data_IF_066404950046
#
_entry.id   IF_066404950046
#
_cell.length_a   1.000
_cell.length_b   1.000
_cell.length_c   1.000
_cell.angle_alpha   90.00
_cell.angle_beta   90.00
_cell.angle_gamma   90.00
#
_symmetry.space_group_name_H-M   'P 1'
#
loop_
_entity.id
_entity.type
_entity.pdbx_description
1 polymer ?
#
# COMPACT_ATOMS: atom_id res chain seq x y z
N UNK A 1 15.59 11.08 19.17
CA UNK A 1 15.96 10.98 17.10
C UNK A 1 14.35 11.30 16.39
N UNK A 2 14.05 12.46 15.86
CA UNK A 2 13.09 12.76 15.03
C UNK A 2 13.30 12.15 14.25
N UNK A 3 12.69 10.92 13.75
CA UNK A 3 12.99 9.91 12.08
C UNK A 3 12.07 11.36 11.53
N UNK A 4 12.33 11.96 10.52
CA UNK A 4 11.93 12.54 9.31
C UNK A 4 10.87 12.10 8.90
N UNK A 5 9.69 12.29 8.80
CA UNK A 5 8.51 11.61 7.77
C UNK A 5 8.74 11.22 6.31
N UNK A 6 8.47 9.56 6.77
CA UNK A 6 9.11 9.56 5.24
C UNK A 6 8.70 10.20 3.91
N UNK A 7 9.26 10.87 2.71
CA UNK A 7 8.84 11.19 1.63
C UNK A 7 7.79 10.05 0.89
N UNK A 8 6.95 10.50 0.86
CA UNK A 8 5.68 10.06 0.36
C UNK A 8 6.00 9.29 -1.72
N UNK A 9 6.60 9.89 -1.86
CA UNK A 9 6.99 9.59 -3.20
C UNK A 9 7.69 8.79 -3.33
N UNK A 10 8.77 8.76 -2.35
CA UNK A 10 9.59 7.48 -2.15
C UNK A 10 9.07 6.32 -1.86
N UNK A 11 8.15 6.30 -1.25
CA UNK A 11 7.36 5.35 -0.86
C UNK A 11 6.29 4.82 -2.05
N UNK A 12 6.09 5.40 -2.91
CA UNK A 12 5.32 4.69 -4.11
C UNK A 12 6.06 4.18 -5.13
N UNK A 13 7.25 5.14 -5.37
CA UNK A 13 8.48 4.49 -6.06
C UNK A 13 9.18 2.82 -5.84
N UNK A 14 9.02 2.72 -4.53
CA UNK A 14 9.01 1.50 -4.25
C UNK A 14 8.81 0.20 -4.52
N UNK A 15 7.21 0.92 -4.30
CA UNK A 15 5.86 0.37 -4.36
C UNK A 15 5.98 0.13 -6.08
N UNK A 16 6.20 0.74 -6.69
CA UNK A 16 6.05 0.90 -7.95
C UNK A 16 7.28 0.06 -8.72
N UNK A 17 8.28 -0.13 -8.09
CA UNK A 17 9.47 -1.16 -8.72
C UNK A 17 8.68 -2.74 -7.91
N UNK A 18 7.99 -3.03 -6.84
CA UNK A 18 7.61 -4.27 -6.68
C UNK A 18 6.97 -4.80 -7.22
N UNK A 19 5.62 -3.64 -7.67
CA UNK A 19 4.34 -4.39 -8.68
C UNK A 19 4.72 -4.64 -9.87
N UNK A 20 5.84 -4.33 -10.61
CA UNK A 20 6.24 -4.14 -11.54
C UNK A 20 7.13 -5.27 -11.86
N UNK A 21 7.85 -5.89 -11.05
CA UNK A 21 8.63 -6.83 -11.00
C UNK A 21 7.98 -7.92 -10.53
N UNK A 22 6.35 -8.06 -10.02
CA UNK A 22 5.58 -9.04 -9.06
C UNK A 22 4.67 -9.05 -10.39
N UNK A 23 4.78 -8.18 -11.84
CA UNK A 23 3.90 -8.52 -12.36
C UNK A 23 4.66 -9.56 -13.43
N UNK A 24 6.18 -9.32 -13.61
CA UNK A 24 6.94 -9.96 -14.57
C UNK A 24 7.17 -11.44 -14.09
N UNK A 25 6.25 -11.65 -12.56
CA UNK A 25 6.75 -12.62 -12.26
C UNK A 25 5.37 -13.27 -12.71
N UNK A 26 4.40 -12.82 -12.15
CA UNK A 26 2.84 -13.24 -12.96
C UNK A 26 3.21 -13.70 -14.50
N UNK A 27 3.75 -13.11 -15.23
CA UNK A 27 4.07 -13.64 -16.60
C UNK A 27 4.66 -14.68 -16.63
N UNK A 28 5.42 -15.06 -16.00
CA UNK A 28 6.56 -16.56 -16.00
C UNK A 28 5.55 -17.92 -15.63
N UNK A 29 5.86 -18.83 -16.53
CA UNK A 29 5.25 -20.05 -15.85
C UNK A 29 6.80 -20.69 -15.15
N UNK A 30 6.34 -20.59 -13.47
CA UNK A 30 7.56 -21.58 -12.47
C UNK A 30 6.75 -22.93 -12.73
N UNK A 31 7.96 -23.80 -12.50
CA UNK A 31 7.61 -25.60 -11.98
C UNK A 31 6.81 -25.72 -11.31
N UNK A 32 6.88 -24.87 -9.91
CA UNK A 32 5.68 -25.12 -8.69
C UNK A 32 5.80 -23.96 -8.14
N UNK A 33 4.77 -23.95 -7.03
CA UNK A 33 4.53 -22.61 -6.50
C UNK A 33 5.24 -22.39 -5.50
N UNK A 34 6.37 -23.08 -5.19
CA UNK A 34 7.27 -22.76 -4.10
C UNK A 34 8.46 -21.96 -4.56
N UNK A 35 8.94 -22.36 -6.05
CA UNK A 35 9.68 -21.35 -6.89
C UNK A 35 9.21 -19.91 -7.05
N UNK A 36 7.81 -19.98 -7.26
CA UNK A 36 6.88 -18.72 -7.55
C UNK A 36 7.22 -18.20 -6.11
N UNK A 37 7.17 -18.42 -4.95
CA UNK A 37 6.86 -18.05 -3.44
C UNK A 37 8.52 -17.50 -3.43
N UNK A 38 9.34 -18.17 -3.99
CA UNK A 38 11.20 -17.67 -3.79
C UNK A 38 11.36 -16.50 -4.18
N UNK A 39 11.05 -16.50 -5.80
CA UNK A 39 11.03 -15.41 -6.85
C UNK A 39 10.21 -14.27 -6.20
N UNK A 40 9.10 -14.24 -5.91
CA UNK A 40 8.39 -13.19 -5.11
C UNK A 40 9.56 -12.73 -3.82
N UNK A 41 9.90 -13.74 -3.04
CA UNK A 41 10.61 -13.11 -1.90
C UNK A 41 11.58 -12.75 -2.12
N UNK A 42 12.46 -13.22 -3.08
CA UNK A 42 13.79 -12.24 -3.68
C UNK A 42 13.41 -11.05 -4.19
N UNK A 43 12.19 -10.22 -5.09
CA UNK A 43 11.90 -9.33 -5.16
C UNK A 43 11.83 -8.44 -4.04
N UNK A 44 11.16 -8.38 -2.95
CA UNK A 44 11.10 -8.21 -1.65
C UNK A 44 12.33 -7.65 -1.19
N UNK A 45 13.13 -8.68 -1.06
CA UNK A 45 14.37 -8.43 -0.48
C UNK A 45 15.27 -7.36 -1.13
N UNK A 46 15.43 -7.49 -2.84
CA UNK A 46 15.81 -6.59 -3.65
C UNK A 46 15.80 -5.22 -3.17
N UNK A 47 14.27 -4.91 -3.59
CA UNK A 47 14.16 -3.18 -3.07
C UNK A 47 13.96 -2.94 -1.76
N UNK A 48 14.07 -3.55 -0.88
CA UNK A 48 14.30 -3.44 0.82
C UNK A 48 16.11 -3.16 0.61
N UNK A 49 16.88 -3.54 0.43
CA UNK A 49 18.52 -3.27 0.32
C UNK A 49 18.54 -2.24 -0.60
N UNK A 50 17.51 -2.28 -1.82
CA UNK A 50 17.88 -0.79 -2.77
C UNK A 50 17.64 0.02 -2.56
N UNK A 51 16.24 0.48 -1.72
CA UNK A 51 15.26 0.94 -0.80
C UNK A 51 15.37 1.64 0.65
N UNK A 52 16.49 0.86 1.40
CA UNK A 52 16.52 1.14 2.71
C UNK A 52 15.45 0.99 3.57
N UNK A 53 14.52 -0.24 2.98
CA UNK A 53 13.31 -0.33 3.94
C UNK A 53 13.78 -1.69 4.76
N UNK A 54 13.51 -1.32 6.44
CA UNK A 54 13.64 -1.74 7.86
C UNK A 54 13.15 -3.25 7.42
N UNK A 55 12.12 -3.49 7.08
CA UNK A 55 11.61 -4.73 7.20
C UNK A 55 10.57 -4.97 6.22
N UNK A 56 10.30 -6.29 5.77
CA UNK A 56 9.11 -7.17 4.49
C UNK A 56 7.77 -6.39 4.79
N UNK A 57 7.63 -5.76 6.20
CA UNK A 57 5.77 -5.15 6.28
C UNK A 57 5.73 -3.75 5.73
N UNK A 58 7.26 -3.32 6.17
CA UNK A 58 7.47 -2.37 5.37
C UNK A 58 7.37 -1.44 3.46
N UNK A 59 8.36 -2.87 3.42
CA UNK A 59 7.70 -3.24 1.90
C UNK A 59 6.65 -3.66 1.07
N UNK A 60 6.22 -4.48 2.09
CA UNK A 60 4.64 -4.69 1.98
C UNK A 60 3.57 -3.86 1.53
N UNK A 61 3.74 -2.39 2.49
CA UNK A 61 3.38 -1.67 2.44
C UNK A 61 3.34 -0.28 1.18
N UNK A 62 4.81 0.09 0.73
CA UNK A 62 4.88 0.51 -0.68
C UNK A 62 4.19 -0.32 -1.33
N UNK A 63 4.38 -1.52 -1.70
CA UNK A 63 3.48 -2.52 -2.18
C UNK A 63 2.44 -1.92 -2.31
N UNK A 64 1.43 -1.68 -1.43
CA UNK A 64 -0.19 -1.57 -1.19
C UNK A 64 -0.43 -0.09 -1.70
N UNK A 65 0.29 0.82 -0.89
CA UNK A 65 -0.05 2.11 -0.93
C UNK A 65 0.17 2.32 -2.79
N UNK A 66 1.09 2.02 -3.18
CA UNK A 66 1.71 2.44 -4.91
C UNK A 66 0.25 1.51 -5.32
N UNK A 67 -0.04 0.40 -4.95
CA UNK A 67 -1.51 0.41 -5.82
C UNK A 67 -2.70 0.58 -5.85
N UNK A 68 -2.48 1.71 -4.48
CA UNK A 68 -3.77 2.20 -4.19
C UNK A 68 -3.93 3.47 -4.53
N UNK A 69 -2.93 4.21 -4.69
CA UNK A 69 -2.78 5.49 -5.83
C UNK A 69 -2.34 4.93 -7.37
N UNK A 70 -1.99 4.50 -7.61
CA UNK A 70 -1.86 4.12 -9.01
C UNK A 70 -3.38 3.73 -9.73
N UNK A 71 -4.90 3.38 -8.65
CA UNK A 71 -6.03 3.44 -9.14
C UNK A 71 -6.81 4.34 -9.12
N UNK A 72 -6.33 5.32 -8.02
CA UNK A 72 -6.80 6.60 -7.87
C UNK A 72 -5.53 7.81 -7.93
N UNK A 73 -5.32 8.02 -8.73
CA UNK A 73 -3.93 9.43 -8.32
C UNK A 73 -4.20 10.75 -7.56
N UNK A 74 -5.72 10.90 -8.12
CA UNK A 74 -5.97 11.97 -6.64
C UNK A 74 -5.13 11.98 -5.46
N UNK A 75 -5.01 10.43 -4.74
CA UNK A 75 -4.92 10.58 -3.39
C UNK A 75 -3.89 10.53 -3.34
N UNK A 76 -2.68 11.04 -4.33
CA UNK A 76 -1.40 12.10 -3.57
C UNK A 76 -1.14 12.94 -3.75
N UNK A 77 -2.29 13.33 -3.62
CA UNK A 77 -2.77 15.08 -3.71
C UNK A 77 -3.48 15.57 -2.45
N UNK A 78 -4.48 14.30 -2.12
CA UNK A 78 -5.59 14.64 -1.06
C UNK A 78 -5.02 13.98 0.32
N UNK A 79 -4.50 13.08 0.34
CA UNK A 79 -3.34 12.11 1.74
C UNK A 79 -2.59 11.98 1.87
N UNK A 80 -1.81 12.45 3.03
CA UNK A 80 -0.42 12.20 3.04
C UNK A 80 -0.20 10.35 3.71
N UNK A 81 1.16 10.14 4.23
CA UNK A 81 1.60 9.32 3.86
C UNK A 81 1.22 8.66 5.12
N UNK A 82 0.93 9.01 6.22
CA UNK A 82 0.01 8.66 7.31
C UNK A 82 -1.18 7.86 7.14
N UNK A 83 -1.54 8.84 6.54
CA UNK A 83 -3.67 8.52 6.37
C UNK A 83 -3.56 7.49 5.06
N UNK A 84 -2.41 7.41 3.64
CA UNK A 84 -2.67 6.19 3.30
C UNK A 84 -2.01 5.15 3.77
N UNK A 85 -1.27 4.68 4.86
CA UNK A 85 -0.45 3.58 5.54
C UNK A 85 -1.85 3.63 6.29
N UNK A 86 -2.60 4.13 7.25
CA UNK A 86 -3.90 3.83 7.75
C UNK A 86 -5.00 3.34 6.84
N UNK A 87 -5.12 3.49 5.85
CA UNK A 87 -6.14 2.67 5.02
C UNK A 87 -6.08 1.66 4.00
N UNK A 88 -4.10 1.38 4.07
CA UNK A 88 -4.22 -0.10 3.43
C UNK A 88 -3.71 -1.12 5.07
N UNK A 89 -3.37 -0.26 5.93
CA UNK A 89 -3.36 -1.19 7.39
C UNK A 89 -4.68 -1.46 7.80
N UNK A 90 -5.24 -0.63 7.63
CA UNK A 90 -7.28 -0.97 8.09
C UNK A 90 -7.64 -2.01 6.82
N UNK A 91 -7.30 -2.21 5.60
CA UNK A 91 -7.86 -2.76 4.63
C UNK A 91 -8.59 -1.84 3.96
N UNK A 92 -9.09 -0.92 3.84
CA UNK A 92 -10.04 -0.21 3.87
C UNK A 92 -10.52 -0.42 2.24
N UNK A 93 -12.17 -0.94 1.87
CA UNK A 93 -13.15 -1.19 0.95
C UNK A 93 -12.89 -0.46 0.27
N UNK A 94 -12.39 -0.52 -1.19
CA UNK A 94 -12.81 0.68 -2.66
C UNK A 94 -13.32 1.49 -2.52
N UNK A 95 -14.77 0.96 -2.18
CA UNK A 95 -16.10 1.72 -2.02
C UNK A 95 -16.07 2.97 -1.35
N UNK A 96 -15.37 2.66 0.07
CA UNK A 96 -14.94 3.27 1.23
C UNK A 96 -13.91 4.04 1.33
N UNK A 97 -12.81 4.10 0.18
CA UNK A 97 -11.72 4.65 -0.30
C UNK A 97 -12.25 6.14 -1.13
N UNK A 98 -13.21 5.37 -2.50
CA UNK A 98 -13.83 6.70 -3.01
C UNK A 98 -14.62 7.80 -2.22
N UNK A 99 -15.11 7.73 -1.27
CA UNK A 99 -16.16 8.15 -0.15
C UNK A 99 -15.17 9.06 0.69
N UNK A 100 -13.85 8.26 1.03
CA UNK A 100 -12.88 9.34 1.90
C UNK A 100 -12.46 10.01 0.85
N UNK A 101 -11.90 9.96 -0.39
CA UNK A 101 -11.69 11.04 -1.50
C UNK A 101 -13.31 11.95 -2.16
N UNK A 102 -14.15 11.63 -1.58
CA UNK A 102 -15.43 12.73 -1.78
C UNK A 102 -15.19 13.80 -0.79
N UNK A 103 -15.31 12.99 0.53
CA UNK A 103 -14.92 14.21 1.64
C UNK A 103 -14.31 15.07 2.14
N UNK A 104 -12.72 14.10 1.69
CA UNK A 104 -11.99 14.84 1.67
C UNK A 104 -11.50 16.43 0.53
N UNK A 105 -12.07 16.05 -0.44
CA UNK A 105 -11.66 17.05 -1.27
C UNK A 105 -12.93 18.10 -0.79
N UNK A 106 -14.18 18.46 -0.34
CA UNK A 106 -14.72 19.14 0.34
C UNK A 106 -14.43 19.87 1.80
N UNK A 107 -13.78 19.07 2.17
CA UNK A 107 -13.21 19.09 3.37
C UNK A 107 -12.19 18.41 3.90
N UNK A 108 -10.91 19.36 3.69
CA UNK A 108 -9.72 19.80 4.05
C UNK A 108 -9.29 18.96 5.60
N UNK A 109 -9.76 19.37 6.81
CA UNK A 109 -9.91 19.08 8.05
C UNK A 109 -10.47 17.69 8.24
N UNK A 110 -10.96 17.00 6.64
CA UNK A 110 -11.01 15.26 7.54
C UNK A 110 -9.72 14.57 6.92
N UNK A 111 -9.14 14.35 8.01
CA UNK A 111 -8.06 13.46 7.79
C UNK A 111 -7.56 12.12 8.88
N UNK A 112 -6.75 11.52 9.12
CA UNK A 112 -6.78 10.19 10.33
C UNK A 112 -7.14 10.25 10.74
N UNK A 113 -7.89 11.56 11.97
CA UNK A 113 -8.88 10.57 13.20
C UNK A 113 -10.38 10.09 12.01
N UNK A 114 -10.61 11.07 11.38
CA UNK A 114 -12.24 10.60 11.14
C UNK A 114 -12.26 9.62 9.97
N UNK A 115 -10.90 8.98 9.45
CA UNK A 115 -11.02 7.76 8.51
C UNK A 115 -10.63 6.88 9.41
N UNK A 116 -9.84 6.73 10.66
CA UNK A 116 -10.09 5.87 11.71
C UNK A 116 -11.48 5.35 12.16
N UNK A 117 -12.38 6.59 12.48
CA UNK A 117 -13.25 6.34 13.41
C UNK A 117 -14.64 5.95 12.42
N UNK A 118 -14.56 5.81 10.94
CA UNK A 118 -15.38 6.00 10.27
C UNK A 118 -15.04 4.53 9.53
N UNK A 119 -13.76 3.94 9.43
CA UNK A 119 -12.77 2.54 9.33
C UNK A 119 -13.49 1.74 10.55
N UNK A 120 -13.40 2.10 11.52
CA UNK A 120 -13.59 1.54 12.79
C UNK A 120 -15.44 1.24 12.64
N UNK A 121 -16.28 1.56 12.51
CA UNK A 121 -17.68 1.46 12.21
C UNK A 121 -18.16 0.98 11.27
N UNK A 122 -17.20 0.81 10.47
CA UNK A 122 -17.84 0.31 8.82
C UNK A 122 -18.04 -1.23 9.16
N UNK A 123 -19.29 -1.57 8.65
CA UNK A 123 -19.41 -2.83 8.73
C UNK A 123 -19.28 -4.11 7.41
N UNK A 124 -18.29 -3.03 6.39
CA UNK A 124 -17.98 -4.10 5.77
C UNK A 124 -16.67 -4.94 5.51
N UNK A 125 -16.61 -5.43 5.46
CA UNK A 125 -15.14 -7.00 5.72
C UNK A 125 -14.23 -6.18 5.02
N UNK A 126 -13.34 -5.46 5.63
CA UNK A 126 -12.23 -4.84 5.16
C UNK A 126 -11.51 -5.73 4.28
N UNK A 127 -11.15 -5.56 3.26
CA UNK A 127 -10.21 -6.80 2.23
C UNK A 127 -9.68 -5.81 1.29
N UNK A 128 -8.35 -5.97 1.38
CA UNK A 128 -7.58 -5.58 -0.02
C UNK A 128 -6.13 -6.22 -0.22
N UNK A 129 -6.13 -6.67 -0.82
CA UNK A 129 -4.78 -7.91 -1.16
C UNK A 129 -4.87 -9.41 -0.75
N UNK A 130 -4.32 -9.78 -1.35
CA UNK A 130 -3.95 -11.66 -1.10
C UNK A 130 -3.06 -12.04 -0.10
N UNK A 131 -4.12 -12.98 0.99
CA UNK A 131 -2.91 -13.25 2.13
C UNK A 131 -1.96 -13.98 1.13
N UNK A 132 -0.80 -13.22 1.62
CA UNK A 132 0.47 -13.36 1.27
C UNK A 132 1.23 -14.17 2.51
N UNK A 133 0.41 -15.86 2.65
CA UNK A 133 0.84 -16.00 3.91
C UNK A 133 2.42 -16.56 4.29
N UNK A 134 3.36 -16.24 5.33
CA UNK A 134 4.43 -16.24 5.54
C UNK A 134 5.23 -17.75 5.54
#
# INVERSE_FOLDING_TARGET
MYQEEPVLSEFIAAGDEINLALLEIDSKEFATAEDRNLAQRAVFADVMAKRGLRDRREAMLCHEISALVANRPIMTSLFDYVELKALCMLRVAPSLVDRFIAVKRDNAAFGLGEIMAVAIEARERHQWGHYWQE
#
